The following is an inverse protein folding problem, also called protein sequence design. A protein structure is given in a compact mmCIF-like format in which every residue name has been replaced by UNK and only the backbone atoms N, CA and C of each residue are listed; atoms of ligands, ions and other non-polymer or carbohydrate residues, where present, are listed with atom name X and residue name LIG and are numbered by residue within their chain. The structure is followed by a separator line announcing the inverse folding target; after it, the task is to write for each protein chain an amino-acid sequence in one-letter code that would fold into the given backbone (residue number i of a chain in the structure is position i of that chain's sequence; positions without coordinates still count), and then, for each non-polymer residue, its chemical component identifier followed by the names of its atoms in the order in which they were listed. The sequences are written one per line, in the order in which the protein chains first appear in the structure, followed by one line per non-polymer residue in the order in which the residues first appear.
data_IF_642209965131
#
_entry.id   IF_642209965131
#
_cell.length_a   1.000
_cell.length_b   1.000
_cell.length_c   1.000
_cell.angle_alpha   90.00
_cell.angle_beta   90.00
_cell.angle_gamma   90.00
#
_symmetry.space_group_name_H-M   'P 1'
#
loop_
_entity.id
_entity.type
_entity.pdbx_description
1 polymer ?
#
# COMPACT_ATOMS: atom_id res chain seq x y z
N UNK A 1 3.67 -0.44 1.41
CA UNK A 1 1.86 -1.02 -0.11
C UNK A 1 1.01 -1.40 1.30
N UNK A 2 -0.29 -0.78 0.96
CA UNK A 2 -1.51 -1.15 1.48
C UNK A 2 -1.78 -2.13 0.82
N UNK A 3 -2.53 -2.91 1.23
CA UNK A 3 -3.43 -4.06 0.49
C UNK A 3 -4.67 -4.89 0.85
N UNK A 4 -5.96 -4.43 0.83
CA UNK A 4 -7.45 -5.24 1.09
C UNK A 4 -7.66 -5.69 0.14
N UNK A 5 -8.39 -7.18 0.38
CA UNK A 5 -9.27 -8.07 -0.35
C UNK A 5 -10.54 -7.71 -0.50
N UNK A 6 -11.10 -6.95 -1.36
CA UNK A 6 -12.52 -7.13 -1.14
C UNK A 6 -13.48 -7.84 -1.99
N UNK A 7 -12.31 -9.00 -2.52
CA UNK A 7 -13.43 -10.51 -3.26
C UNK A 7 -11.95 -11.58 -2.99
N UNK A 8 -12.44 -12.73 -2.58
CA UNK A 8 -11.54 -13.65 -2.40
C UNK A 8 -10.25 -13.33 -1.93
N UNK A 9 -9.31 -14.45 -1.94
CA UNK A 9 -8.02 -14.31 -0.90
C UNK A 9 -6.87 -14.01 -1.94
N UNK A 10 -5.89 -13.81 -1.28
CA UNK A 10 -4.29 -13.40 -2.06
C UNK A 10 -3.23 -14.18 -1.01
N UNK A 11 -2.38 -14.54 -2.06
CA UNK A 11 -1.05 -15.10 -1.11
C UNK A 11 0.27 -13.78 -1.35
N UNK A 12 0.61 -13.29 -0.28
CA UNK A 12 1.92 -12.31 -0.81
C UNK A 12 3.09 -13.24 -0.23
N UNK A 13 3.42 -13.08 -0.97
CA UNK A 13 4.83 -13.68 -1.07
C UNK A 13 5.80 -12.71 -0.28
N UNK A 14 6.88 -12.79 0.53
CA UNK A 14 7.44 -11.83 1.01
C UNK A 14 9.21 -12.71 1.35
N UNK A 15 9.99 -11.65 1.45
CA UNK A 15 11.47 -12.26 2.68
C UNK A 15 11.18 -11.48 3.69
N UNK A 16 10.79 -12.11 4.26
CA UNK A 16 11.27 -11.37 6.08
C UNK A 16 12.38 -12.02 6.77
N UNK A 17 13.41 -11.59 7.56
CA UNK A 17 14.67 -12.15 8.24
C UNK A 17 15.59 -12.69 7.10
N UNK A 18 15.51 -12.23 5.81
CA UNK A 18 16.10 -13.61 4.78
C UNK A 18 15.81 -14.90 4.59
N UNK A 19 13.97 -15.10 4.68
CA UNK A 19 13.47 -15.95 4.40
C UNK A 19 12.02 -15.95 3.88
N UNK A 20 12.14 -17.06 2.98
CA UNK A 20 10.52 -16.69 2.18
C UNK A 20 9.63 -16.85 3.57
N UNK A 21 8.55 -16.12 3.27
CA UNK A 21 7.55 -16.64 4.26
C UNK A 21 6.00 -15.86 3.09
N UNK A 22 4.56 -17.11 3.37
CA UNK A 22 3.31 -16.93 2.73
C UNK A 22 2.86 -15.99 3.39
N UNK A 23 1.77 -14.69 2.86
CA UNK A 23 1.36 -14.24 4.11
C UNK A 23 -0.16 -14.33 2.98
N UNK A 24 -0.65 -14.99 3.48
CA UNK A 24 -2.16 -15.00 3.02
C UNK A 24 -3.49 -13.69 3.49
N UNK A 25 -3.58 -13.56 3.12
CA UNK A 25 -4.81 -12.46 3.14
C UNK A 25 -5.86 -12.16 2.47
N UNK A 26 -7.22 -12.73 3.20
CA UNK A 26 -8.22 -13.53 3.29
C UNK A 26 -9.42 -12.32 2.41
N UNK A 27 -10.50 -12.35 2.07
CA UNK A 27 -11.54 -11.70 1.77
C UNK A 27 -11.69 -10.30 3.25
N UNK A 28 -12.07 -9.51 2.98
CA UNK A 28 -12.20 -8.44 4.01
C UNK A 28 -10.93 -8.25 4.94
N UNK A 29 -9.82 -8.80 4.42
CA UNK A 29 -8.39 -8.32 5.45
C UNK A 29 -8.06 -7.45 4.88
N UNK A 30 -7.04 -6.68 6.01
CA UNK A 30 -6.26 -5.13 5.60
C UNK A 30 -4.91 -6.07 6.08
N UNK A 31 -4.22 -5.25 5.24
CA UNK A 31 -2.33 -5.98 5.55
C UNK A 31 -1.64 -4.53 4.78
N UNK A 32 -1.06 -4.13 5.72
CA UNK A 32 -0.09 -2.64 5.38
C UNK A 32 2.01 -3.64 5.44
N UNK A 33 2.73 -3.72 4.09
CA UNK A 33 3.93 -4.21 4.06
C UNK A 33 4.52 -2.32 4.05
N UNK A 34 5.61 -2.46 5.24
CA UNK A 34 6.48 -2.23 5.21
C UNK A 34 7.54 -1.63 3.72
N UNK A 35 8.06 -0.47 3.75
CA UNK A 35 9.41 -0.37 2.85
C UNK A 35 10.03 -1.19 2.68
N UNK A 36 10.67 -1.55 1.68
CA UNK A 36 11.93 -2.53 1.30
C UNK A 36 11.89 -3.70 1.45
N UNK A 37 10.57 -4.23 2.11
CA UNK A 37 10.33 -5.88 1.87
C UNK A 37 10.40 -6.27 0.51
N UNK A 38 10.90 -6.98 -0.40
CA UNK A 38 10.63 -8.10 -1.65
C UNK A 38 9.65 -8.88 -1.14
N UNK A 39 8.67 -9.02 -2.28
CA UNK A 39 7.38 -8.88 -2.18
C UNK A 39 7.11 -9.76 -4.05
N UNK A 40 6.11 -11.00 -3.78
CA UNK A 40 5.35 -11.11 -4.67
C UNK A 40 4.43 -11.61 -5.28
N UNK A 41 3.26 -10.52 -5.10
CA UNK A 41 1.73 -11.31 -4.96
C UNK A 41 1.11 -11.75 -5.74
N UNK A 42 0.42 -13.32 -5.42
CA UNK A 42 0.01 -14.02 -6.07
C UNK A 42 -1.54 -13.90 -6.08
N UNK A 43 -2.26 -13.95 -6.93
CA UNK A 43 -3.96 -13.60 -7.03
C UNK A 43 -3.99 -14.82 -7.73
N UNK A 44 -5.93 -15.24 -7.28
CA UNK A 44 -6.30 -16.49 -7.51
C UNK A 44 -7.33 -15.37 -8.50
N UNK A 45 -8.20 -16.87 -9.27
CA UNK A 45 -9.36 -16.71 -10.34
C UNK A 45 -10.28 -15.95 -9.28
N UNK A 46 -11.35 -15.23 -10.11
CA UNK A 46 -12.64 -14.37 -9.53
C UNK A 46 -12.52 -13.69 -8.06
N UNK A 47 -11.13 -12.78 -8.13
CA UNK A 47 -10.63 -12.50 -6.26
C UNK A 47 -10.51 -10.99 -7.29
N UNK A 48 -10.85 -9.48 -5.84
CA UNK A 48 -10.37 -8.27 -6.34
C UNK A 48 -9.91 -8.05 -4.93
N UNK A 49 -8.73 -6.96 -5.43
CA UNK A 49 -7.97 -6.56 -4.43
C UNK A 49 -7.74 -5.27 -4.60
N UNK A 50 -7.76 -4.01 -3.66
CA UNK A 50 -6.96 -2.52 -3.74
C UNK A 50 -5.76 -3.00 -2.78
N UNK A 51 -4.96 -1.99 -3.88
CA UNK A 51 -3.87 -1.63 -3.54
C UNK A 51 -3.10 -0.59 -3.52
N UNK A 52 -2.85 0.14 -2.50
CA UNK A 52 -2.27 1.75 -2.49
C UNK A 52 -0.67 1.56 -2.50
N UNK A 53 -0.36 2.51 -3.22
CA UNK A 53 0.89 2.92 -3.58
C UNK A 53 1.08 4.07 -3.78
N UNK A 54 2.03 4.70 -3.64
CA UNK A 54 2.41 6.55 -4.07
C UNK A 54 3.30 6.60 -4.81
N UNK A 55 3.12 7.85 -5.78
CA UNK A 55 4.44 8.11 -6.95
C UNK A 55 6.27 8.06 -6.16
N UNK A 56 7.14 7.70 -6.49
CA UNK A 56 8.49 7.94 -6.34
C UNK A 56 8.64 9.34 -6.41
N UNK A 57 9.68 9.53 -5.43
CA UNK A 57 10.53 10.62 -5.46
C UNK A 57 11.65 10.39 -6.11
N UNK A 58 12.39 11.26 -6.73
CA UNK A 58 13.62 11.03 -8.19
C UNK A 58 14.59 10.44 -7.62
N UNK A 59 14.97 10.40 -5.95
CA UNK A 59 15.48 9.30 -5.69
C UNK A 59 15.74 8.18 -5.29
N UNK A 60 14.38 7.34 -5.54
CA UNK A 60 13.90 6.30 -4.98
C UNK A 60 13.99 5.42 -6.22
N UNK A 61 13.94 4.44 -5.84
CA UNK A 61 14.38 3.03 -6.77
C UNK A 61 14.03 2.36 -6.33
N UNK A 62 12.93 1.38 -7.35
CA UNK A 62 12.53 0.27 -7.70
C UNK A 62 13.46 -1.18 -7.79
N UNK A 63 12.86 -2.10 -7.10
CA UNK A 63 13.73 -3.36 -7.91
C UNK A 63 12.84 -4.43 -8.31
N UNK A 64 13.17 -5.78 -9.46
CA UNK A 64 12.51 -6.76 -9.20
C UNK A 64 13.81 -7.67 -9.25
N UNK A 65 13.52 -9.03 -8.61
CA UNK A 65 14.50 -9.79 -8.81
C UNK A 65 13.33 -11.35 -8.41
N UNK A 66 14.48 -12.28 -8.93
CA UNK A 66 13.90 -13.64 -9.41
C UNK A 66 15.15 -14.09 -8.14
N UNK A 67 14.30 -15.09 -7.56
CA UNK A 67 15.78 -16.16 -6.70
C UNK A 67 15.51 -17.26 -7.51
N UNK A 68 16.51 -18.08 -6.97
CA UNK A 68 16.97 -19.34 -7.26
C UNK A 68 16.02 -20.71 -6.55
N UNK A 69 15.10 -20.85 -6.95
CA UNK A 69 14.10 -22.15 -6.42
C UNK A 69 13.43 -21.08 -5.37
N UNK A 70 13.24 -21.69 -4.38
CA UNK A 70 12.52 -21.25 -3.07
C UNK A 70 13.99 -20.95 -2.02
N UNK A 71 15.16 -20.81 -2.38
CA UNK A 71 15.98 -20.02 -1.58
C UNK A 71 15.51 -18.27 -1.94
N UNK A 72 16.76 -17.85 -1.16
CA UNK A 72 17.01 -16.28 -1.50
C UNK A 72 18.21 -15.29 -1.99
N UNK A 73 18.64 -17.14 -2.53
CA UNK A 73 19.78 -16.51 -3.71
C UNK A 73 19.37 -15.88 -4.69
N UNK A 74 19.89 -14.43 -5.13
CA UNK A 74 19.29 -13.88 -6.31
C UNK A 74 19.90 -14.39 -7.34
N UNK A 75 18.62 -14.83 -8.49
CA UNK A 75 18.94 -15.05 -9.75
C UNK A 75 19.25 -14.28 -10.96
N UNK A 76 17.90 -13.13 -10.59
CA UNK A 76 17.91 -12.38 -11.62
C UNK A 76 17.51 -10.73 -11.05
N UNK A 77 18.55 -9.98 -11.08
CA UNK A 77 17.80 -8.88 -10.59
C UNK A 77 18.03 -7.17 -11.51
N UNK A 78 17.01 -6.33 -11.53
CA UNK A 78 16.86 -5.23 -11.81
C UNK A 78 16.71 -3.98 -10.91
N UNK A 79 16.90 -2.79 -11.28
CA UNK A 79 16.79 -1.69 -10.77
C UNK A 79 16.87 -1.07 -11.75
N UNK A 80 15.23 0.48 -11.13
CA UNK A 80 15.17 1.00 -12.20
C UNK A 80 14.28 2.05 -11.42
N UNK A 81 14.33 3.56 -11.97
CA UNK A 81 13.59 4.47 -11.45
C UNK A 81 11.79 4.42 -12.00
N UNK A 82 11.16 3.97 -11.14
CA UNK A 82 9.98 3.88 -11.45
C UNK A 82 8.92 5.16 -11.50
N UNK A 83 8.28 5.32 -12.69
CA UNK A 83 7.42 6.44 -12.61
C UNK A 83 6.29 5.51 -13.23
N UNK A 84 5.90 4.69 -14.40
CA UNK A 84 4.99 4.03 -14.21
C UNK A 84 4.94 2.49 -14.39
N UNK A 85 4.52 1.67 -13.06
CA UNK A 85 5.37 0.28 -12.77
C UNK A 85 4.39 -0.98 -13.83
N UNK A 86 3.56 -1.07 -14.60
CA UNK A 86 3.04 -1.62 -14.95
C UNK A 86 3.30 -1.79 -16.48
N UNK A 87 3.76 -0.56 -16.86
CA UNK A 87 4.72 -0.45 -18.02
C UNK A 87 6.05 -1.24 -18.25
N UNK A 88 6.57 -0.37 -16.91
CA UNK A 88 8.19 -0.65 -16.57
C UNK A 88 8.39 -2.16 -16.49
N UNK A 89 7.77 -2.81 -15.63
CA UNK A 89 7.65 -3.88 -15.10
C UNK A 89 7.54 -5.10 -16.85
N UNK A 90 7.11 -5.17 -17.10
CA UNK A 90 6.45 -5.74 -18.69
C UNK A 90 7.80 -5.75 -19.69
N UNK A 91 8.85 -4.97 -19.54
CA UNK A 91 9.90 -5.56 -20.57
C UNK A 91 11.59 -5.99 -19.35
N UNK A 92 11.20 -6.00 -18.10
CA UNK A 92 12.25 -6.25 -17.31
C UNK A 92 11.87 -7.98 -17.17
N UNK A 93 10.58 -7.87 -16.96
CA UNK A 93 10.05 -9.89 -17.24
C UNK A 93 10.11 -10.57 -18.25
N UNK A 94 10.16 -9.62 -19.45
CA UNK A 94 10.90 -10.16 -20.47
C UNK A 94 11.79 -10.61 -20.76
N UNK A 95 12.62 -9.43 -20.10
CA UNK A 95 14.70 -9.44 -20.60
C UNK A 95 14.57 -11.09 -19.09
N UNK A 96 14.21 -11.05 -18.39
CA UNK A 96 14.36 -12.10 -17.35
C UNK A 96 14.24 -13.68 -18.09
N UNK A 97 13.06 -13.48 -18.79
CA UNK A 97 12.77 -14.78 -19.84
C UNK A 97 13.23 -15.36 -20.69
N UNK A 98 14.01 -14.28 -21.27
CA UNK A 98 14.87 -14.34 -22.41
C UNK A 98 16.35 -14.28 -22.06
N UNK A 99 16.78 -14.31 -20.79
CA UNK A 99 18.16 -14.76 -20.00
C UNK A 99 18.99 -15.90 -20.05
N UNK A 100 19.80 -15.96 -19.88
CA UNK A 100 20.94 -17.50 -19.97
C UNK A 100 20.28 -17.54 -18.28
N UNK A 101 19.86 -16.85 -17.08
CA UNK A 101 19.98 -16.72 -15.89
C UNK A 101 18.65 -18.23 -15.68
N UNK A 102 17.57 -17.40 -16.85
CA UNK A 102 16.44 -18.12 -16.82
C UNK A 102 16.63 -19.40 -17.56
N UNK A 103 17.10 -19.61 -18.70
CA UNK A 103 17.56 -21.32 -19.30
C UNK A 103 18.32 -21.87 -18.33
N UNK A 104 18.86 -21.50 -17.61
CA UNK A 104 20.10 -22.41 -16.35
C UNK A 104 19.70 -22.53 -15.35
N UNK A 105 19.09 -21.45 -14.84
CA UNK A 105 18.70 -21.54 -13.06
C UNK A 105 19.73 -21.30 -12.39
N UNK A 106 20.63 -20.53 -13.01
CA UNK A 106 22.03 -20.04 -12.08
C UNK A 106 22.21 -18.97 -12.76
N UNK A 107 22.30 -18.36 -11.47
CA UNK A 107 22.84 -16.47 -11.26
C UNK A 107 23.94 -17.05 -12.36
N UNK A 108 24.35 -14.99 -12.89
CA UNK A 108 25.33 -15.02 -13.08
C UNK A 108 25.94 -13.48 -12.12
N UNK A 109 27.12 -14.18 -11.90
CA UNK A 109 27.73 -12.98 -10.37
C UNK A 109 28.28 -11.72 -11.01
N UNK A 110 28.22 -11.31 -12.01
CA UNK A 110 29.06 -10.34 -13.10
C UNK A 110 28.07 -9.48 -13.18
N UNK A 111 26.85 -9.73 -13.37
CA UNK A 111 25.15 -9.07 -13.52
C UNK A 111 24.47 -8.52 -12.29
N UNK A 112 25.18 -9.26 -10.91
CA UNK A 112 24.32 -8.98 -9.77
C UNK A 112 25.05 -7.88 -9.37
N UNK A 113 24.41 -7.35 -8.72
CA UNK A 113 24.45 -5.98 -7.49
C UNK A 113 25.51 -6.98 -6.23
N UNK A 114 26.93 -6.07 -5.92
CA UNK A 114 27.50 -6.69 -5.21
C UNK A 114 26.92 -6.37 -3.46
N UNK A 115 25.87 -4.70 -3.69
CA UNK A 115 25.13 -4.05 -2.46
C UNK A 115 24.00 -3.56 -3.54
N UNK A 116 23.06 -3.32 -2.76
CA UNK A 116 22.11 -3.35 -2.94
C UNK A 116 21.92 -1.58 -2.72
N UNK A 117 20.98 -1.04 -3.80
CA UNK A 117 20.99 0.51 -3.68
C UNK A 117 20.25 1.40 -2.36
N UNK A 118 19.52 0.36 -1.29
CA UNK A 118 19.54 0.54 -0.25
C UNK A 118 19.47 -0.87 0.84
N UNK A 119 19.45 -0.61 1.93
CA UNK A 119 19.43 -1.40 2.50
C UNK A 119 17.85 -2.42 3.05
N UNK A 120 17.72 -3.51 2.79
CA UNK A 120 16.48 -4.52 2.75
C UNK A 120 15.97 -4.43 4.49
N UNK A 121 14.78 -4.07 4.26
CA UNK A 121 14.09 -4.28 5.79
C UNK A 121 13.96 -5.51 6.33
N UNK A 122 14.59 -5.79 7.67
CA UNK A 122 14.66 -6.79 8.68
C UNK A 122 13.48 -6.98 9.45
N UNK A 123 12.11 -5.84 9.14
CA UNK A 123 11.35 -5.57 10.32
C UNK A 123 10.37 -6.95 10.29
N UNK A 124 9.69 -7.55 11.31
CA UNK A 124 8.96 -8.77 11.26
C UNK A 124 8.14 -7.70 10.65
N UNK A 125 6.70 -8.35 10.07
CA UNK A 125 5.69 -7.45 9.45
C UNK A 125 4.27 -8.04 10.42
N UNK A 126 3.51 -7.43 10.19
CA UNK A 126 1.89 -7.69 10.43
C UNK A 126 1.46 -8.78 9.98
N UNK A 127 0.68 -9.04 11.19
CA UNK A 127 -0.28 -10.10 10.55
C UNK A 127 -1.32 -9.36 10.12
N UNK A 128 -2.11 -10.02 8.32
CA UNK A 128 -3.18 -9.25 8.16
C UNK A 128 -4.60 -9.50 8.88
N UNK A 129 -5.12 -8.41 9.18
CA UNK A 129 -6.49 -8.44 10.13
C UNK A 129 -7.89 -8.23 9.30
N UNK A 130 -8.86 -9.13 9.91
CA UNK A 130 -10.05 -8.33 9.50
C UNK A 130 -10.73 -6.86 9.57
N UNK A 131 -10.88 -6.13 8.52
CA UNK A 131 -11.14 -4.68 8.19
C UNK A 131 -12.09 -4.46 8.77
N UNK A 132 -13.70 -5.39 8.34
CA UNK A 132 -14.53 -5.22 9.10
C UNK A 132 -14.97 -5.74 10.77
N UNK A 133 -14.28 -6.27 11.16
CA UNK A 133 -13.61 -6.63 12.59
C UNK A 133 -13.33 -5.59 13.49
N UNK A 134 -11.85 -5.12 12.44
CA UNK A 134 -11.71 -3.94 13.68
C UNK A 134 -12.55 -2.70 13.53
N UNK A 135 -13.00 -2.11 12.56
CA UNK A 135 -14.41 -1.14 12.15
C UNK A 135 -15.25 -1.33 13.41
N UNK A 136 -15.76 -2.51 13.76
CA UNK A 136 -17.06 -3.05 14.24
C UNK A 136 -16.40 -2.51 15.98
N UNK A 137 -15.11 -3.53 16.39
CA UNK A 137 -14.51 -3.20 17.41
C UNK A 137 -14.15 -1.52 17.83
N UNK A 138 -13.86 -0.82 16.83
CA UNK A 138 -13.12 0.55 16.98
C UNK A 138 -14.56 1.42 16.95
N UNK A 139 -15.84 1.44 16.50
CA UNK A 139 -16.68 2.51 16.35
C UNK A 139 -16.63 3.01 17.31
N UNK A 140 -16.89 2.71 18.15
CA UNK A 140 -17.26 3.45 19.64
C UNK A 140 -16.16 4.83 20.07
N UNK A 141 -15.24 4.32 19.85
CA UNK A 141 -13.78 5.08 19.82
C UNK A 141 -13.75 5.80 18.76
N UNK A 142 -14.06 5.36 17.47
CA UNK A 142 -13.65 6.56 16.17
C UNK A 142 -15.10 7.58 16.47
N UNK A 143 -16.07 7.15 16.80
CA UNK A 143 -17.09 8.30 17.25
C UNK A 143 -16.76 9.28 18.18
N UNK A 144 -16.38 8.58 19.78
CA UNK A 144 -15.70 9.34 20.41
C UNK A 144 -14.36 10.25 20.22
N UNK A 145 -13.46 9.98 19.50
CA UNK A 145 -12.55 10.70 19.14
C UNK A 145 -12.56 11.27 17.79
N UNK A 146 -13.60 11.03 17.33
CA UNK A 146 -13.55 11.74 15.96
C UNK A 146 -13.16 11.17 14.68
N UNK A 147 -11.85 10.40 14.90
CA UNK A 147 -10.85 9.72 14.58
C UNK A 147 -9.67 8.91 15.05
N UNK A 148 -9.62 7.61 14.42
CA UNK A 148 -8.66 6.61 14.79
C UNK A 148 -7.75 6.67 13.61
N UNK A 149 -6.32 6.89 14.24
CA UNK A 149 -5.25 5.64 12.95
C UNK A 149 -5.21 4.39 13.51
N UNK A 150 -5.10 3.83 12.12
CA UNK A 150 -5.39 2.14 12.39
C UNK A 150 -3.85 1.02 12.43
N UNK A 151 -3.38 1.88 12.05
CA UNK A 151 -1.30 1.79 11.53
C UNK A 151 -0.27 2.35 13.29
N UNK A 152 -0.96 3.33 13.27
CA UNK A 152 0.00 4.24 14.68
C UNK A 152 0.47 4.93 13.36
N UNK A 153 1.50 5.26 14.16
CA UNK A 153 3.11 6.19 13.85
C UNK A 153 4.39 5.53 13.14
N UNK A 154 4.45 4.52 13.12
CA UNK A 154 5.43 3.46 13.01
C UNK A 154 5.72 3.73 11.50
N UNK A 155 5.01 3.81 10.50
CA UNK A 155 4.49 3.88 9.01
C UNK A 155 4.24 5.24 8.32
N UNK A 156 4.82 5.23 7.11
CA UNK A 156 4.93 5.75 6.38
C UNK A 156 3.31 6.48 5.69
N UNK A 157 2.70 5.36 5.83
CA UNK A 157 1.22 5.36 5.25
C UNK A 157 0.21 5.69 6.61
N UNK A 158 -0.52 6.44 6.43
CA UNK A 158 -1.82 7.15 7.13
C UNK A 158 -2.97 6.05 6.62
N UNK A 159 -3.39 5.94 7.62
CA UNK A 159 -4.63 5.08 7.39
C UNK A 159 -5.50 5.33 8.24
N UNK A 160 -6.74 6.62 8.42
CA UNK A 160 -7.05 6.97 9.32
C UNK A 160 -8.72 6.74 9.08
N UNK A 161 -9.38 5.77 10.25
CA UNK A 161 -11.33 6.24 10.14
C UNK A 161 -11.32 7.50 10.81
N UNK A 162 -12.68 8.17 10.49
CA UNK A 162 -12.99 9.20 10.84
C UNK A 162 -14.43 8.80 10.67
N UNK A 163 -14.95 9.54 12.29
CA UNK A 163 -16.15 9.37 12.80
C UNK A 163 -17.21 11.01 12.41
N UNK A 164 -17.94 10.89 12.70
CA UNK A 164 -18.95 12.41 12.51
C UNK A 164 -18.31 13.83 12.98
N UNK A 165 -18.41 14.73 12.40
CA UNK A 165 -17.60 16.18 12.34
C UNK A 165 -17.26 16.50 11.50
N UNK A 166 -16.33 17.53 11.44
CA UNK A 166 -15.86 18.59 10.84
C UNK A 166 -14.34 18.61 10.94
N UNK A 167 -13.76 18.36 9.20
CA UNK A 167 -12.33 19.04 9.25
C UNK A 167 -12.45 20.04 8.57
N UNK A 168 -12.17 21.67 8.72
CA UNK A 168 -11.61 22.83 8.40
C UNK A 168 -10.54 22.79 7.72
N UNK A 169 -10.97 23.61 6.64
CA UNK A 169 -9.41 23.89 5.59
C UNK A 169 -8.59 23.40 5.82
N UNK A 170 -8.11 21.96 5.17
CA UNK A 170 -7.14 21.20 5.48
C UNK A 170 -6.27 21.30 3.82
N UNK A 171 -5.37 20.98 4.26
CA UNK A 171 -4.45 20.84 2.94
C UNK A 171 -3.01 20.04 3.37
N UNK A 172 -2.91 19.34 2.43
CA UNK A 172 -1.83 18.12 3.03
C UNK A 172 -1.00 18.05 1.60
N UNK A 173 0.24 17.51 1.71
CA UNK A 173 1.70 17.70 0.89
C UNK A 173 1.35 16.56 0.14
N UNK A 174 0.86 15.56 0.53
CA UNK A 174 0.48 14.14 -0.40
C UNK A 174 -1.21 14.19 -1.10
N UNK A 175 -1.56 12.80 -1.59
CA UNK A 175 -2.85 13.17 -2.11
C UNK A 175 -3.45 12.26 -1.10
N UNK A 176 -5.02 12.45 -0.69
CA UNK A 176 -5.66 11.56 -0.07
C UNK A 176 -6.79 11.31 -0.52
N UNK A 177 -6.92 9.88 -0.28
CA UNK A 177 -7.91 8.93 -0.86
C UNK A 177 -9.18 8.95 0.26
N UNK A 178 -10.63 9.66 0.02
CA UNK A 178 -11.45 8.98 0.99
C UNK A 178 -12.51 7.92 0.69
N UNK A 179 -12.32 7.12 1.58
CA UNK A 179 -13.29 6.12 1.38
C UNK A 179 -14.66 6.02 2.12
N UNK A 180 -15.83 6.32 1.77
CA UNK A 180 -17.11 6.33 2.37
C UNK A 180 -17.83 4.76 2.55
N UNK A 181 -17.50 4.70 3.71
CA UNK A 181 -17.92 3.37 4.31
C UNK A 181 -19.75 3.36 4.59
N UNK A 182 -19.91 4.06 5.66
CA UNK A 182 -21.21 4.32 6.11
C UNK A 182 -21.47 5.64 6.40
N UNK A 183 -23.34 5.91 6.09
CA UNK A 183 -23.54 7.04 6.14
C UNK A 183 -23.39 8.28 5.03
N UNK A 184 -23.44 9.49 5.42
CA UNK A 184 -22.69 10.54 4.15
C UNK A 184 -21.91 11.12 4.64
N UNK A 185 -20.95 11.82 3.71
CA UNK A 185 -20.68 13.22 3.78
C UNK A 185 -20.07 14.44 2.81
N UNK A 186 -19.71 15.36 2.91
CA UNK A 186 -19.87 16.41 1.61
C UNK A 186 -18.20 16.89 2.13
N UNK A 187 -17.67 17.26 0.48
CA UNK A 187 -16.27 17.18 0.67
C UNK A 187 -16.48 18.31 -0.22
N UNK A 188 -15.74 19.55 0.37
CA UNK A 188 -15.49 21.17 -0.76
C UNK A 188 -14.15 21.48 -0.92
N UNK A 189 -13.81 21.48 -2.39
CA UNK A 189 -12.48 21.66 -2.86
C UNK A 189 -12.71 22.90 -3.81
N UNK A 190 -12.08 23.26 -4.03
CA UNK A 190 -12.25 24.64 -4.98
C UNK A 190 -13.46 25.13 -5.32
N UNK A 191 -14.43 25.71 -4.39
CA UNK A 191 -15.62 25.91 -4.13
C UNK A 191 -16.75 25.26 -5.23
N UNK A 192 -16.39 23.76 -5.41
CA UNK A 192 -17.38 22.45 -5.75
C UNK A 192 -17.12 21.90 -4.33
N UNK A 193 -18.87 21.49 -3.65
CA UNK A 193 -19.46 20.36 -2.71
C UNK A 193 -19.82 19.49 -3.96
N UNK A 194 -19.26 18.05 -2.99
CA UNK A 194 -19.66 16.85 -3.55
C UNK A 194 -19.67 16.26 -2.15
N UNK A 195 -21.16 15.39 -2.62
CA UNK A 195 -21.63 14.20 -1.55
C UNK A 195 -20.83 13.20 -1.67
N UNK A 196 -20.50 12.31 -0.85
CA UNK A 196 -20.50 10.83 -0.97
C UNK A 196 -21.32 10.45 0.42
N UNK A 197 -21.85 9.00 -0.41
CA UNK A 197 -22.51 8.25 0.20
C UNK A 197 -21.97 6.85 0.65
N UNK A 198 -22.63 5.93 1.07
CA UNK A 198 -21.88 4.93 1.43
C UNK A 198 -21.56 4.19 0.49
N UNK A 199 -20.15 3.67 -0.22
CA UNK A 199 -19.13 3.04 -1.26
C UNK A 199 -18.57 4.13 -1.87
N UNK A 200 -19.21 5.14 -2.00
CA UNK A 200 -18.31 6.15 -2.93
C UNK A 200 -16.78 6.60 -2.28
N UNK A 201 -16.09 6.98 -3.17
CA UNK A 201 -14.43 7.30 -2.92
C UNK A 201 -14.47 8.48 -3.77
N UNK A 202 -13.10 9.69 -3.17
CA UNK A 202 -12.97 10.73 -3.39
C UNK A 202 -11.22 10.50 -3.46
N UNK A 203 -10.73 11.18 -4.45
CA UNK A 203 -8.98 11.62 -4.37
C UNK A 203 -9.43 12.97 -4.35
N UNK A 204 -8.62 13.28 -3.18
CA UNK A 204 -8.29 15.00 -3.35
C UNK A 204 -6.64 14.96 -3.33
N UNK A 205 -6.22 15.69 -4.86
CA UNK A 205 -5.14 16.24 -5.08
C UNK A 205 -4.40 16.66 -3.75
N UNK A 206 -2.77 16.39 -3.70
CA UNK A 206 -1.77 17.36 -3.09
C UNK A 206 -1.88 18.29 -3.00
N UNK A 207 -2.25 19.27 -2.34
CA UNK A 207 -1.87 21.13 -2.03
C UNK A 207 -3.20 21.35 -2.17
N UNK A 208 -4.00 20.88 -2.71
CA UNK A 208 -5.60 21.49 -2.81
C UNK A 208 -6.19 21.13 -1.64
N UNK A 209 -7.42 22.77 -1.15
CA UNK A 209 -7.45 23.25 0.25
C UNK A 209 -9.01 22.33 -0.05
N UNK A 210 -9.43 21.37 1.33
CA UNK A 210 -10.42 21.00 1.45
C UNK A 210 -11.32 21.19 2.51
N UNK A 211 -12.27 21.21 2.49
CA UNK A 211 -13.45 21.34 4.07
C UNK A 211 -14.22 19.57 3.95
N UNK A 212 -13.94 18.97 5.04
CA UNK A 212 -15.27 18.03 4.85
C UNK A 212 -16.06 17.40 6.12
N UNK A 213 -17.26 17.65 6.10
CA UNK A 213 -18.12 17.70 6.44
C UNK A 213 -18.83 16.19 6.31
N UNK A 214 -18.54 15.72 7.88
CA UNK A 214 -19.39 14.08 8.14
C UNK A 214 -20.32 14.10 9.10
N UNK A 215 -21.63 13.28 8.73
CA UNK A 215 -22.93 12.78 9.14
C UNK A 215 -22.76 12.41 10.68
N UNK A 216 -23.97 12.47 11.40
CA UNK A 216 -23.88 11.81 12.77
C UNK A 216 -23.42 9.91 12.59
N UNK A 217 -23.56 9.16 11.34
CA UNK A 217 -23.52 7.92 10.93
C UNK A 217 -22.53 7.88 10.03
N UNK A 218 -22.04 8.77 10.25
CA UNK A 218 -20.53 8.72 8.93
C UNK A 218 -19.33 7.83 9.35
N UNK A 219 -19.15 6.87 9.28
CA UNK A 219 -17.89 6.22 8.89
C UNK A 219 -17.33 6.26 7.94
N UNK A 220 -15.68 6.60 7.36
CA UNK A 220 -15.07 6.79 6.10
C UNK A 220 -13.42 6.12 6.64
N UNK A 221 -12.94 6.10 5.84
CA UNK A 221 -11.57 6.11 5.73
C UNK A 221 -10.71 6.93 5.09
N UNK A 222 -9.74 7.57 5.53
CA UNK A 222 -8.48 8.79 4.67
C UNK A 222 -7.31 8.46 4.41
N UNK A 223 -6.70 7.63 3.47
CA UNK A 223 -5.38 7.13 3.40
C UNK A 223 -4.56 8.04 2.30
N UNK A 224 -3.37 8.28 3.39
CA UNK A 224 -2.41 8.94 2.70
C UNK A 224 -0.99 8.43 2.84
N UNK A 225 -0.25 8.95 1.78
CA UNK A 225 1.46 7.98 1.79
C UNK A 225 1.97 9.08 1.34
N UNK A 226 2.45 10.37 2.81
CA UNK A 226 3.56 11.66 2.40
C UNK A 226 4.75 10.86 2.27
N UNK A 227 5.91 11.12 1.75
CA UNK A 227 7.09 11.01 1.66
C UNK A 227 7.70 11.56 2.88
N UNK A 228 7.19 12.72 3.50
CA UNK A 228 7.81 13.23 4.27
C UNK A 228 7.83 12.23 5.44
N UNK A 229 6.94 11.29 5.25
CA UNK A 229 7.03 10.64 6.86
C UNK A 229 7.56 9.08 6.43
N UNK A 230 8.54 9.07 5.68
CA UNK A 230 9.22 8.27 5.46
C UNK A 230 10.08 7.65 6.56
N UNK A 231 10.45 6.44 7.28
CA UNK A 231 11.20 5.95 8.00
C UNK A 231 12.76 5.61 7.76
N UNK A 232 13.69 6.45 8.55
CA UNK A 232 15.21 6.16 8.33
C UNK A 232 15.63 4.93 8.71
N UNK A 233 16.70 4.48 8.05
CA UNK A 233 17.12 3.79 7.56
C UNK A 233 18.57 3.41 8.07
#
# INVERSE_FOLDING_TARGET
QLFYQVKGDMCLKIIENGKQKDIVIQEGEMFLLPARIPHSPQRYANTVGLVIERERLKTEIDGLRYYVGESTNVLFEKWFHCEDLGTQLTPIIQEFFNSRQYQTGKPNPDELLKETPFPLNSTSVMKPFSFPGWLNDHRGEIKQKKSLSMFGDNFETEVIAYGPGTTEKSKKNSDIWIWQLEGTSTVTTDGKTLTLSAGDSLLIRAKSMYCWKRTEECVALCIAQDPKRKQPY
#
